data_IF_832433546925
#
_entry.id   IF_832433546925
#
_cell.length_a   1.000
_cell.length_b   1.000
_cell.length_c   1.000
_cell.angle_alpha   90.00
_cell.angle_beta   90.00
_cell.angle_gamma   90.00
#
_symmetry.space_group_name_H-M   'P 1'
#
loop_
_entity.id
_entity.type
_entity.pdbx_description
1 polymer ?
#
# COMPACT_ATOMS: atom_id res chain seq x y z
N UNK A 1 -19.72 -8.88 -6.88
CA UNK A 1 -18.71 -9.73 -5.54
C UNK A 1 -19.31 -10.21 -4.35
N UNK A 2 -18.68 -11.31 -4.13
CA UNK A 2 -19.80 -11.96 -3.24
C UNK A 2 -19.04 -13.17 -1.83
N UNK A 3 -19.18 -13.06 -0.90
CA UNK A 3 -18.79 -13.83 0.18
C UNK A 3 -19.27 -15.34 0.31
N UNK A 4 -17.85 -16.05 -0.08
CA UNK A 4 -18.16 -17.16 -0.10
C UNK A 4 -17.80 -18.09 1.40
N UNK A 5 -17.42 -17.58 2.31
CA UNK A 5 -17.07 -17.58 3.73
C UNK A 5 -17.30 -16.96 4.65
N UNK A 6 -17.45 -17.65 6.15
CA UNK A 6 -18.05 -16.39 7.18
C UNK A 6 -16.62 -15.62 6.87
N UNK A 7 -17.07 -14.46 7.35
CA UNK A 7 -16.15 -12.89 7.42
C UNK A 7 -15.87 -12.54 8.56
N UNK A 8 -14.63 -12.17 9.58
CA UNK A 8 -14.78 -11.52 10.76
C UNK A 8 -14.36 -9.72 10.09
N UNK A 9 -14.78 -9.03 10.45
CA UNK A 9 -14.60 -7.55 10.54
C UNK A 9 -13.40 -7.07 10.16
N UNK A 10 -12.05 -7.85 10.68
CA UNK A 10 -11.29 -7.35 10.67
C UNK A 10 -10.07 -8.26 9.35
N UNK A 11 -11.19 -8.53 8.67
CA UNK A 11 -10.87 -9.38 7.08
C UNK A 11 -10.92 -8.31 6.20
N UNK A 12 -11.27 -7.14 7.11
CA UNK A 12 -11.77 -5.76 5.90
C UNK A 12 -10.97 -4.85 6.62
N UNK A 13 -11.30 -4.78 7.79
CA UNK A 13 -10.73 -3.16 8.60
C UNK A 13 -10.37 -4.02 10.29
N UNK A 14 -9.55 -3.74 10.95
CA UNK A 14 -9.25 -3.49 12.12
C UNK A 14 -8.67 -2.08 12.93
N UNK A 15 -8.91 -1.97 14.01
CA UNK A 15 -8.71 -1.13 14.66
C UNK A 15 -6.93 -0.86 15.35
N UNK A 16 -6.68 -2.22 15.24
CA UNK A 16 -5.17 -1.98 15.38
C UNK A 16 -4.57 -2.07 14.50
N UNK A 17 -4.90 -2.69 13.43
CA UNK A 17 -3.74 -2.77 11.92
C UNK A 17 -4.50 -2.07 10.72
N UNK A 18 -5.59 -1.29 10.92
CA UNK A 18 -5.80 -0.49 9.51
C UNK A 18 -7.03 -1.41 8.69
N UNK A 19 -7.33 -0.72 7.70
CA UNK A 19 -7.37 -1.59 6.45
C UNK A 19 -6.79 -2.85 5.66
N UNK A 20 -7.00 -3.54 5.35
CA UNK A 20 -6.67 -4.38 4.52
C UNK A 20 -6.60 -4.36 3.05
N UNK A 21 -5.43 -4.25 2.42
CA UNK A 21 -4.69 -4.23 1.44
C UNK A 21 -4.70 -5.08 0.35
N UNK A 22 -4.88 -5.37 -1.16
CA UNK A 22 -4.73 -6.90 -1.69
C UNK A 22 -3.92 -6.48 -2.74
N UNK A 23 -2.68 -6.83 -3.14
CA UNK A 23 -2.06 -6.29 -4.62
C UNK A 23 -1.95 -7.70 -5.81
N UNK A 24 -2.55 -7.13 -6.90
CA UNK A 24 -1.77 -8.02 -8.08
C UNK A 24 -0.09 -7.97 -8.10
N UNK A 25 0.23 -9.13 -8.66
CA UNK A 25 1.50 -9.18 -9.20
C UNK A 25 2.03 -7.97 -10.01
N UNK A 26 1.14 -7.24 -11.23
CA UNK A 26 1.21 -6.22 -11.50
C UNK A 26 1.64 -4.49 -10.94
N UNK A 27 2.79 -4.12 -11.70
CA UNK A 27 3.13 -2.64 -11.21
C UNK A 27 3.36 -1.67 -12.03
N UNK A 28 3.32 -0.25 -11.50
CA UNK A 28 3.68 0.45 -12.54
C UNK A 28 4.45 1.54 -12.09
N UNK A 29 5.24 2.22 -12.61
CA UNK A 29 5.94 3.32 -12.49
C UNK A 29 5.90 4.45 -13.52
N UNK A 30 4.70 5.27 -13.94
CA UNK A 30 4.70 5.74 -14.97
C UNK A 30 5.13 7.24 -15.03
N UNK A 31 6.43 7.53 -16.05
CA UNK A 31 7.20 8.88 -15.73
C UNK A 31 6.38 9.97 -16.36
N UNK A 32 6.31 9.68 -17.88
CA UNK A 32 5.62 10.75 -18.52
C UNK A 32 3.97 10.20 -19.23
N UNK A 33 3.09 10.70 -19.19
CA UNK A 33 1.94 10.23 -20.13
C UNK A 33 2.67 10.49 -21.58
N UNK A 34 2.11 9.21 -22.51
CA UNK A 34 1.95 9.27 -23.88
C UNK A 34 3.37 9.05 -24.65
N UNK A 35 4.44 8.64 -23.85
CA UNK A 35 5.45 8.64 -24.18
C UNK A 35 5.64 6.78 -25.72
N UNK A 36 6.60 6.74 -25.82
CA UNK A 36 6.93 6.19 -26.97
C UNK A 36 6.21 4.27 -26.58
N UNK A 37 6.05 4.09 -25.54
CA UNK A 37 5.63 2.93 -24.96
C UNK A 37 4.81 2.60 -25.73
N UNK A 38 3.85 1.48 -25.78
CA UNK A 38 2.44 0.90 -25.89
C UNK A 38 1.41 1.23 -24.49
N UNK A 39 0.75 2.61 -24.45
CA UNK A 39 -0.38 3.03 -23.68
C UNK A 39 -1.63 1.80 -23.55
N UNK A 40 -1.68 1.19 -22.64
CA UNK A 40 -2.88 0.32 -22.24
C UNK A 40 -4.43 1.05 -23.19
N UNK A 41 -4.82 0.68 -23.57
CA UNK A 41 -6.13 1.08 -24.03
C UNK A 41 -7.47 0.70 -23.37
N UNK A 42 -7.25 -0.60 -22.83
CA UNK A 42 -8.23 -0.99 -22.47
C UNK A 42 -8.67 -1.71 -21.16
N UNK A 43 -9.69 -1.59 -20.85
CA UNK A 43 -10.10 -2.35 -19.15
C UNK A 43 -9.78 -1.06 -17.55
N UNK A 44 -9.13 -1.58 -16.94
CA UNK A 44 -8.67 -0.22 -15.85
C UNK A 44 -7.16 0.22 -15.69
N UNK A 45 -6.50 -0.85 -16.87
CA UNK A 45 -5.26 -0.15 -16.92
C UNK A 45 -4.79 1.33 -17.29
N UNK A 46 -5.27 1.41 -17.84
CA UNK A 46 -5.13 3.27 -18.32
C UNK A 46 -5.15 3.77 -17.53
N UNK A 47 -6.34 3.66 -16.76
CA UNK A 47 -6.23 4.52 -15.37
C UNK A 47 -5.72 4.36 -14.00
N UNK A 48 -5.10 3.21 -14.08
CA UNK A 48 -3.95 2.32 -12.87
C UNK A 48 -2.72 3.35 -13.83
N UNK A 49 -2.53 3.45 -15.02
CA UNK A 49 -1.34 4.41 -15.56
C UNK A 49 -1.38 6.20 -15.14
N UNK A 50 -2.12 6.33 -15.81
CA UNK A 50 -2.49 7.59 -15.53
C UNK A 50 -2.50 8.11 -13.82
N UNK A 51 -3.08 7.26 -12.78
CA UNK A 51 -2.88 7.44 -11.66
C UNK A 51 -1.51 7.00 -11.20
N UNK A 52 -0.86 6.09 -11.36
CA UNK A 52 0.81 5.81 -11.16
C UNK A 52 1.43 7.26 -11.51
N UNK A 53 1.30 7.90 -12.88
CA UNK A 53 2.07 9.23 -12.99
C UNK A 53 1.46 10.53 -11.96
N UNK A 54 -0.04 10.12 -11.60
CA UNK A 54 -0.24 11.50 -10.94
C UNK A 54 0.73 11.25 -9.51
N UNK A 55 0.32 9.68 -8.81
CA UNK A 55 1.45 9.55 -7.38
C UNK A 55 2.23 9.59 -7.69
N UNK A 56 3.19 9.07 -8.96
CA UNK A 56 4.92 9.81 -8.97
C UNK A 56 5.52 11.27 -8.59
N UNK A 57 4.09 12.04 -9.57
CA UNK A 57 4.48 14.00 -9.17
C UNK A 57 4.32 14.26 -7.43
N UNK A 58 3.62 13.50 -6.94
CA UNK A 58 3.56 13.59 -5.62
C UNK A 58 4.49 13.26 -4.80
N UNK A 59 4.98 12.08 -5.12
CA UNK A 59 5.62 11.33 -4.15
C UNK A 59 7.08 10.40 -4.32
N UNK A 60 7.15 10.87 -5.44
CA UNK A 60 8.51 10.72 -6.55
C UNK A 60 7.90 9.10 -7.08
N UNK A 61 9.36 8.81 -7.76
CA UNK A 61 8.93 8.04 -8.80
C UNK A 61 9.01 6.15 -8.21
N UNK A 62 8.49 5.26 -8.58
CA UNK A 62 8.90 4.26 -8.34
C UNK A 62 7.29 3.24 -8.85
N UNK A 63 7.59 1.85 -8.87
CA UNK A 63 6.54 0.93 -8.77
C UNK A 63 5.61 1.06 -7.84
N UNK A 64 4.50 0.66 -8.45
CA UNK A 64 3.79 0.70 -7.43
C UNK A 64 2.31 -0.61 -8.05
N UNK A 65 2.10 -1.29 -7.12
CA UNK A 65 1.45 -2.42 -7.09
C UNK A 65 -0.21 -1.90 -7.60
N UNK A 66 -0.54 -3.12 -8.51
CA UNK A 66 -2.12 -2.41 -8.88
C UNK A 66 -3.00 -3.22 -7.71
N UNK A 67 -4.38 -2.77 -7.38
CA UNK A 67 -5.20 -3.50 -6.12
C UNK A 67 -5.20 -4.48 -7.06
N UNK A 68 -5.85 -5.39 -6.05
CA UNK A 68 -6.34 -6.77 -6.25
C UNK A 68 -7.87 -6.83 -6.10
N UNK A 69 -8.58 -7.48 -6.96
CA UNK A 69 -9.97 -7.45 -6.71
C UNK A 69 -10.86 -8.05 -5.55
N UNK A 70 -9.99 -7.67 -4.57
CA UNK A 70 -10.38 -7.83 -3.20
C UNK A 70 -11.19 -7.23 -2.16
N UNK A 71 -12.33 -7.85 -1.21
CA UNK A 71 -13.32 -6.33 -1.15
C UNK A 71 -12.25 -5.39 -0.17
N UNK A 72 -12.87 -3.85 -0.80
CA UNK A 72 -11.57 -2.98 -0.47
C UNK A 72 -12.67 -2.11 0.93
N UNK A 73 -11.81 -1.88 1.88
CA UNK A 73 -11.89 -0.77 2.86
C UNK A 73 -10.79 0.36 2.82
N UNK A 74 -12.26 1.51 3.15
CA UNK A 74 -11.17 2.78 3.37
C UNK A 74 -11.55 3.58 4.25
N UNK A 75 -10.71 4.04 5.10
CA UNK A 75 -11.07 5.66 5.69
C UNK A 75 -11.55 6.56 4.71
N UNK A 76 -12.92 7.23 5.10
CA UNK A 76 -13.52 8.79 4.29
C UNK A 76 -12.96 9.80 3.88
N UNK A 77 -12.42 9.90 4.99
CA UNK A 77 -11.54 10.82 5.39
C UNK A 77 -10.21 11.01 4.58
N UNK A 78 -9.25 9.88 4.55
CA UNK A 78 -8.41 9.51 3.85
C UNK A 78 -8.79 9.51 2.20
N UNK A 79 -9.61 9.00 2.30
CA UNK A 79 -10.51 9.13 0.33
C UNK A 79 -10.61 10.18 0.09
N UNK A 80 -11.38 11.19 1.23
CA UNK A 80 -11.36 12.58 0.64
C UNK A 80 -9.76 13.24 0.58
N UNK A 81 -9.48 13.33 1.51
CA UNK A 81 -8.13 13.63 1.28
C UNK A 81 -7.09 13.39 -0.24
N UNK A 82 -6.94 11.94 -0.03
CA UNK A 82 -6.74 11.70 -1.48
C UNK A 82 -6.98 12.06 -2.99
N UNK A 83 -8.15 12.24 -2.61
CA UNK A 83 -9.10 13.05 -4.50
C UNK A 83 -8.59 14.16 -3.86
N UNK A 84 -8.71 15.52 -3.10
CA UNK A 84 -8.43 16.43 -2.67
C UNK A 84 -6.86 16.49 -2.96
N UNK A 85 -5.40 16.16 -2.91
CA UNK A 85 -4.79 15.85 -3.06
C UNK A 85 -4.46 16.10 -4.98
N UNK A 86 -5.26 15.83 -5.78
CA UNK A 86 -5.29 15.93 -7.04
C UNK A 86 -6.52 16.21 -7.56
N UNK A 87 -6.72 17.46 -7.01
CA UNK A 87 -7.95 18.12 -7.22
C UNK A 87 -8.98 18.22 -9.18
N UNK A 88 -8.20 18.73 -9.91
CA UNK A 88 -8.57 18.86 -11.57
C UNK A 88 -8.76 17.28 -11.72
N UNK A 89 -7.94 16.23 -11.70
CA UNK A 89 -8.49 14.91 -11.98
C UNK A 89 -9.35 14.35 -11.60
N UNK A 90 -9.86 14.95 -9.98
CA UNK A 90 -10.94 14.24 -9.50
C UNK A 90 -12.38 14.85 -9.59
N UNK A 91 -12.40 16.44 -10.19
CA UNK A 91 -13.49 16.38 -10.44
C UNK A 91 -13.99 16.22 -11.93
N UNK A 92 -12.59 16.34 -12.91
CA UNK A 92 -13.03 15.80 -14.08
C UNK A 92 -13.67 13.98 -14.24
N UNK A 93 -13.08 13.22 -13.20
CA UNK A 93 -13.80 12.06 -12.87
C UNK A 93 -14.99 12.07 -12.49
N UNK A 94 -15.15 12.36 -11.62
CA UNK A 94 -16.32 13.12 -10.86
C UNK A 94 -17.35 13.31 -11.88
N UNK A 95 -17.17 14.42 -13.05
CA UNK A 95 -18.20 14.31 -14.07
C UNK A 95 -18.59 13.31 -14.92
N UNK A 96 -18.10 12.62 -15.20
CA UNK A 96 -18.22 11.32 -16.46
C UNK A 96 -18.61 10.41 -15.75
N UNK A 97 -19.75 10.26 -16.53
CA UNK A 97 -21.02 8.72 -16.36
C UNK A 97 -20.07 7.62 -16.23
N UNK A 98 -19.31 7.10 -17.37
CA UNK A 98 -18.75 5.76 -17.74
C UNK A 98 -17.24 6.44 -17.26
N UNK A 99 -16.52 5.25 -17.30
CA UNK A 99 -15.56 4.90 -16.79
C UNK A 99 -15.06 5.41 -17.95
N UNK A 100 -13.73 6.67 -18.80
CA UNK A 100 -12.76 6.20 -19.67
C UNK A 100 -13.11 7.25 -20.81
N UNK A 101 -14.65 7.89 -20.62
CA UNK A 101 -15.09 8.96 -21.52
C UNK A 101 -13.76 10.32 -21.75
N UNK A 102 -12.89 10.57 -20.82
CA UNK A 102 -11.96 11.74 -21.19
C UNK A 102 -10.68 11.41 -21.27
N UNK A 103 -10.46 9.35 -21.39
CA UNK A 103 -9.09 8.91 -21.51
C UNK A 103 -8.01 8.58 -20.54
N UNK A 104 -8.46 9.94 -19.47
CA UNK A 104 -7.72 10.30 -18.90
C UNK A 104 -8.56 10.43 -17.08
N UNK A 105 -9.14 9.46 -16.92
CA UNK A 105 -9.76 9.65 -14.93
C UNK A 105 -8.72 8.45 -14.26
N UNK A 106 -8.62 9.53 -12.77
CA UNK A 106 -8.30 9.27 -11.76
C UNK A 106 -9.02 7.90 -11.33
N UNK A 107 -8.09 6.17 -10.87
CA UNK A 107 -8.89 5.39 -9.82
C UNK A 107 -8.79 6.11 -8.98
N UNK A 108 -9.84 5.77 -8.28
CA UNK A 108 -9.89 5.94 -6.80
C UNK A 108 -9.61 5.13 -5.82
N UNK A 109 -9.28 3.42 -5.73
CA UNK A 109 -8.77 2.84 -4.75
C UNK A 109 -7.25 2.42 -4.90
N UNK A 110 -7.04 2.72 -6.27
CA UNK A 110 -5.61 3.05 -6.03
C UNK A 110 -5.19 4.09 -5.63
N UNK A 111 -5.45 5.25 -6.35
CA UNK A 111 -4.70 6.33 -5.34
C UNK A 111 -5.25 6.57 -4.25
N UNK A 112 -5.95 5.95 -3.50
CA UNK A 112 -5.84 5.65 -1.97
C UNK A 112 -5.52 4.92 -1.33
N UNK A 113 -4.96 3.71 -2.07
CA UNK A 113 -4.32 2.37 -1.19
C UNK A 113 -3.02 3.36 -1.15
N UNK A 114 -2.46 3.49 -2.03
CA UNK A 114 -0.99 4.43 -2.47
C UNK A 114 -0.83 5.11 -1.78
N UNK A 115 -1.93 5.95 -1.77
CA UNK A 115 -1.70 7.58 -0.96
C UNK A 115 -1.82 7.28 1.09
N UNK A 116 -2.36 6.17 1.24
CA UNK A 116 -2.26 5.56 2.52
C UNK A 116 -1.06 5.35 2.98
N UNK A 117 -0.69 4.24 1.91
CA UNK A 117 1.34 4.35 2.14
C UNK A 117 2.25 5.11 2.11
N UNK A 118 1.99 5.75 1.30
CA UNK A 118 2.69 6.96 1.00
C UNK A 118 2.17 7.92 2.54
N UNK A 119 1.53 8.85 2.94
CA UNK A 119 1.16 9.29 4.04
C UNK A 119 1.85 8.80 5.16
N UNK A 120 1.84 7.40 5.36
CA UNK A 120 2.24 6.72 6.93
C UNK A 120 3.75 6.99 6.68
N UNK A 121 4.60 6.59 5.24
CA UNK A 121 5.73 6.54 5.25
C UNK A 121 6.60 8.10 5.39
N UNK A 122 5.79 9.16 4.72
CA UNK A 122 6.31 10.64 4.67
C UNK A 122 6.04 11.16 6.73
N UNK A 123 5.41 10.57 6.99
CA UNK A 123 4.31 11.20 8.31
C UNK A 123 5.86 10.26 9.00
N UNK A 124 6.46 9.20 9.11
CA UNK A 124 7.50 8.57 10.00
C UNK A 124 8.57 9.69 9.54
N UNK A 125 9.20 9.81 8.17
CA UNK A 125 10.36 10.69 7.80
C UNK A 125 10.47 12.34 8.60
N UNK A 126 8.97 12.45 8.47
CA UNK A 126 8.76 14.07 8.79
C UNK A 126 9.21 13.74 10.33
N UNK A 127 8.81 12.90 10.81
CA UNK A 127 8.90 12.62 12.42
C UNK A 127 10.31 12.51 12.67
N UNK A 128 11.19 11.76 12.03
CA UNK A 128 12.26 11.80 12.41
C UNK A 128 13.24 12.97 11.93
N UNK A 129 13.05 13.56 10.83
CA UNK A 129 14.06 15.03 10.63
C UNK A 129 13.54 16.11 11.47
N UNK A 130 12.10 16.54 11.57
CA UNK A 130 11.52 17.88 11.73
C UNK A 130 11.28 17.57 13.09
N UNK A 131 10.60 16.48 14.27
CA UNK A 131 10.58 16.37 15.75
C UNK A 131 11.74 15.66 16.07
N UNK A 132 11.90 14.98 15.30
CA UNK A 132 13.56 13.85 16.68
C UNK A 132 14.39 14.04 16.20
N UNK A 133 15.32 14.14 15.03
CA UNK A 133 16.40 15.00 14.90
C UNK A 133 17.11 16.41 14.90
N UNK A 134 16.02 17.26 14.22
CA UNK A 134 16.32 18.65 14.40
C UNK A 134 15.47 19.07 16.35
N UNK A 135 16.68 18.55 16.84
CA UNK A 135 16.33 18.70 18.36
C UNK A 135 16.08 19.64 19.08
N UNK A 136 16.60 21.40 18.79
CA UNK A 136 16.34 22.33 19.03
C UNK A 136 15.64 22.98 18.52
N UNK A 137 14.75 22.54 17.28
CA UNK A 137 13.83 23.09 16.59
C UNK A 137 13.59 24.07 15.57
N UNK A 138 15.08 24.63 15.37
CA UNK A 138 15.34 25.62 14.84
C UNK A 138 15.30 25.72 12.99
N UNK A 139 14.61 24.25 12.56
CA UNK A 139 14.56 24.39 11.06
C UNK A 139 15.85 23.70 10.41
N UNK A 140 17.44 23.58 10.97
CA UNK A 140 18.48 23.56 10.61
C UNK A 140 19.21 22.13 11.26
N UNK A 141 19.47 21.07 10.49
CA UNK A 141 20.27 20.46 10.91
C UNK A 141 21.96 20.51 11.00
N UNK A 142 22.03 21.22 12.20
CA UNK A 142 23.75 21.27 12.49
C UNK A 142 24.41 20.24 12.40
N UNK A 143 25.97 20.63 12.81
CA UNK A 143 27.03 19.47 12.72
C UNK A 143 26.16 18.10 13.61
N UNK A 144 25.93 18.58 15.40
CA UNK A 144 25.89 17.89 16.33
C UNK A 144 24.40 17.04 16.07
N UNK A 145 23.22 17.44 15.49
CA UNK A 145 22.21 16.71 14.68
C UNK A 145 22.32 15.63 13.66
N UNK A 146 22.97 16.03 12.68
CA UNK A 146 23.84 15.19 11.41
C UNK A 146 24.38 14.53 11.93
N UNK A 147 25.65 14.37 13.24
CA UNK A 147 26.07 13.37 13.18
C UNK A 147 25.31 12.39 14.17
N UNK A 148 24.43 12.35 14.87
CA UNK A 148 23.28 11.71 15.32
C UNK A 148 22.47 10.77 14.31
N UNK A 149 21.83 11.38 13.46
CA UNK A 149 21.36 10.79 12.06
C UNK A 149 22.24 9.74 11.65
N UNK A 150 23.56 9.84 11.42
CA UNK A 150 24.26 9.22 10.73
C UNK A 150 25.12 7.99 11.91
N UNK A 151 24.78 8.16 13.37
CA UNK A 151 25.13 6.99 13.97
C UNK A 151 24.07 6.56 14.36
N UNK A 152 22.74 6.67 14.38
CA UNK A 152 21.17 6.11 14.09
C UNK A 152 21.01 5.14 12.94
N UNK A 153 21.70 5.16 11.80
CA UNK A 153 21.64 4.39 10.14
C UNK A 153 22.72 3.76 10.33
N UNK A 154 23.70 4.09 11.19
CA UNK A 154 24.81 2.78 10.82
C UNK A 154 24.37 1.56 11.26
N UNK A 155 23.96 1.14 12.34
CA UNK A 155 24.29 -0.28 12.59
C UNK A 155 22.97 -0.89 11.76
N UNK A 156 21.87 -0.04 11.22
CA UNK A 156 21.21 -0.76 10.32
C UNK A 156 21.71 -0.94 8.97
N UNK A 157 22.63 0.67 8.32
CA UNK A 157 23.39 0.07 7.19
C UNK A 157 24.42 -0.48 7.18
N UNK A 158 25.00 -0.53 8.41
CA UNK A 158 26.46 -1.88 8.18
C UNK A 158 25.65 -3.02 7.64
N UNK A 159 24.21 -3.65 8.76
CA UNK A 159 24.07 -5.22 8.78
C UNK A 159 23.32 -5.28 7.25
N UNK A 160 22.70 -4.21 6.88
CA UNK A 160 21.88 -4.46 5.30
C UNK A 160 22.60 -3.92 4.14
N UNK A 161 23.85 -3.22 4.47
CA UNK A 161 24.37 -3.25 2.89
C UNK A 161 25.56 -4.33 2.83
N UNK A 162 25.81 -5.26 3.70
CA UNK A 162 26.87 -6.50 3.17
C UNK A 162 26.65 -7.44 2.20
N UNK A 163 27.25 -7.15 1.25
CA UNK A 163 28.31 -8.34 0.28
C UNK A 163 27.34 -9.29 -0.81
N UNK A 164 26.03 -9.25 -0.75
CA UNK A 164 25.42 -10.44 -1.80
C UNK A 164 24.08 -9.08 -2.82
N UNK A 165 24.06 -8.64 -3.20
CA UNK A 165 23.05 -7.70 -4.12
C UNK A 165 21.49 -8.69 -4.23
N UNK A 166 21.85 -9.87 -4.67
CA UNK A 166 21.55 -10.99 -5.30
C UNK A 166 20.35 -11.98 -3.62
N UNK A 167 20.91 -11.78 -2.58
CA UNK A 167 20.38 -12.08 -1.32
C UNK A 167 19.58 -11.24 -0.87
N UNK A 168 17.98 -11.19 0.01
CA UNK A 168 17.40 -10.42 0.27
C UNK A 168 18.17 -9.96 1.71
N UNK A 169 18.46 -8.67 2.52
CA UNK A 169 18.82 -8.54 3.49
C UNK A 169 18.27 -8.68 4.75
N UNK A 170 19.29 -10.11 5.57
CA UNK A 170 18.55 -10.42 6.21
C UNK A 170 18.54 -10.07 7.51
N UNK A 171 17.34 -9.90 7.91
CA UNK A 171 16.41 -8.80 8.97
C UNK A 171 16.94 -9.72 10.43
N UNK A 172 17.09 -9.10 11.11
CA UNK A 172 17.10 -9.63 12.66
C UNK A 172 15.96 -10.23 13.23
N UNK A 173 16.80 -11.85 13.12
CA UNK A 173 15.88 -12.95 13.67
C UNK A 173 15.34 -12.32 14.90
N UNK A 174 15.63 -11.31 16.11
CA UNK A 174 15.10 -11.13 17.36
C UNK A 174 13.96 -10.18 17.21
N UNK A 175 13.43 -9.59 15.78
CA UNK A 175 12.69 -8.63 15.18
C UNK A 175 11.38 -9.36 15.37
N UNK A 176 10.44 -9.18 16.45
CA UNK A 176 8.77 -9.02 16.33
C UNK A 176 8.64 -9.23 14.93
N UNK A 177 7.98 -9.76 13.90
CA UNK A 177 7.55 -9.74 12.64
C UNK A 177 5.34 -9.71 13.26
N UNK A 178 5.00 -8.17 13.20
CA UNK A 178 4.09 -7.70 13.42
C UNK A 178 2.98 -8.54 12.78
N UNK A 179 3.06 -8.95 11.51
CA UNK A 179 2.22 -9.68 10.57
C UNK A 179 1.92 -10.64 10.46
N UNK A 180 3.15 -11.07 11.65
CA UNK A 180 2.99 -12.92 12.22
C UNK A 180 1.88 -12.91 13.76
N UNK A 181 2.42 -12.00 14.21
CA UNK A 181 1.41 -11.69 15.30
C UNK A 181 0.17 -11.08 15.22
N UNK A 182 -0.15 -10.94 14.44
CA UNK A 182 -1.72 -9.79 14.36
C UNK A 182 -2.71 -10.43 14.85
N UNK A 183 -3.00 -11.77 14.77
CA UNK A 183 -4.10 -13.02 15.05
C UNK A 183 -4.09 -12.68 16.04
N UNK A 184 -2.72 -12.95 17.15
CA UNK A 184 -2.64 -13.08 18.09
C UNK A 184 -2.61 -11.45 18.88
N UNK A 185 -2.73 -10.69 18.70
CA UNK A 185 -2.73 -9.32 19.08
C UNK A 185 -4.52 -8.88 19.04
N UNK A 186 -4.81 -9.08 17.69
CA UNK A 186 -6.07 -8.78 18.12
C UNK A 186 -6.94 -10.10 18.91
N UNK A 187 -6.89 -10.91 18.92
CA UNK A 187 -7.06 -11.87 20.49
C UNK A 187 -7.20 -10.80 21.60
N UNK A 188 -5.68 -11.07 22.12
CA UNK A 188 -5.42 -10.07 23.12
C UNK A 188 -5.76 -9.10 23.50
N UNK A 189 -6.45 -7.83 22.48
CA UNK A 189 -7.39 -6.85 22.52
C UNK A 189 -8.83 -7.07 22.43
N UNK A 190 -8.93 -8.21 22.77
CA UNK A 190 -10.66 -8.32 22.60
C UNK A 190 -11.39 -8.47 20.88
N UNK A 191 -10.34 -8.24 19.91
CA UNK A 191 -11.17 -8.34 19.04
C UNK A 191 -10.83 -9.72 18.12
N UNK A 192 -11.95 -10.08 17.37
CA UNK A 192 -11.38 -11.09 16.62
C UNK A 192 -10.68 -11.15 15.43
N UNK A 193 -9.50 -12.52 15.29
CA UNK A 193 -8.73 -11.98 14.15
C UNK A 193 -9.46 -12.72 12.96
N UNK A 194 -9.09 -12.22 11.91
CA UNK A 194 -9.61 -12.59 9.91
C UNK A 194 -9.64 -14.24 10.40
N UNK A 195 -10.67 -14.09 9.34
CA UNK A 195 -11.19 -15.58 9.31
C UNK A 195 -10.48 -16.28 7.63
N UNK A 196 -10.79 -15.45 6.92
CA UNK A 196 -10.46 -15.50 5.34
C UNK A 196 -9.09 -14.92 4.89
N UNK A 197 -8.95 -13.68 5.09
CA UNK A 197 -7.29 -13.10 4.66
C UNK A 197 -6.24 -13.43 5.97
N UNK A 198 -6.12 -14.61 5.67
CA UNK A 198 -5.20 -15.48 6.89
C UNK A 198 -3.83 -15.18 6.39
N UNK A 199 -3.63 -14.82 5.42
CA UNK A 199 -1.61 -15.02 4.45
C UNK A 199 -1.84 -13.37 4.66
N UNK A 200 -1.24 -12.65 5.89
CA UNK A 200 -1.03 -11.80 6.06
C UNK A 200 0.68 -11.20 6.23
N UNK A 201 0.64 -10.61 4.58
CA UNK A 201 2.50 -10.20 4.08
C UNK A 201 2.91 -9.24 4.79
N UNK A 202 2.43 -8.29 5.57
CA UNK A 202 2.68 -7.04 5.57
C UNK A 202 1.58 -6.08 6.56
N UNK A 203 2.68 -5.63 7.86
CA UNK A 203 1.92 -4.72 8.69
C UNK A 203 2.48 -2.95 8.24
N UNK A 204 1.37 -1.88 8.20
CA UNK A 204 2.51 -0.62 8.65
C UNK A 204 3.42 -0.42 9.89
N UNK A 205 2.60 -1.69 10.95
CA UNK A 205 3.70 -1.16 12.22
C UNK A 205 5.09 -2.32 12.33
N UNK A 206 5.06 -2.84 11.26
CA UNK A 206 6.44 -3.43 10.69
C UNK A 206 7.54 -2.06 9.89
N UNK A 207 6.45 -0.89 9.97
CA UNK A 207 7.36 0.19 8.42
C UNK A 207 5.96 0.17 7.60
N UNK A 208 6.48 1.17 6.55
CA UNK A 208 5.21 1.09 5.24
C UNK A 208 5.82 0.21 4.55
N UNK A 209 4.85 -0.39 3.56
CA UNK A 209 5.21 -1.51 2.44
C UNK A 209 5.78 -1.44 1.66
N UNK A 210 6.63 0.03 1.36
CA UNK A 210 7.71 0.28 0.29
C UNK A 210 8.90 -0.16 0.98
N UNK A 211 8.96 -0.38 2.21
CA UNK A 211 10.23 -0.90 2.80
C UNK A 211 11.04 -2.56 2.77
N UNK A 212 9.47 -3.36 2.45
CA UNK A 212 9.24 -4.68 2.67
C UNK A 212 10.53 -4.85 1.91
N UNK A 213 10.57 -4.63 0.69
CA UNK A 213 11.23 -5.60 -0.76
C UNK A 213 12.56 -4.64 -1.59
N UNK A 214 12.66 -3.54 -0.67
CA UNK A 214 13.59 -2.61 -0.90
C UNK A 214 14.83 -3.23 -0.98
N UNK A 215 16.04 -2.86 -1.96
CA UNK A 215 17.36 -3.23 -1.60
C UNK A 215 18.19 -1.90 -1.16
N UNK A 216 18.89 -1.62 -0.57
CA UNK A 216 19.78 -0.26 -0.10
C UNK A 216 21.01 -0.11 -0.18
N UNK A 217 21.81 -1.50 -1.28
CA UNK A 217 22.99 -1.24 -1.55
C UNK A 217 23.59 0.00 -2.15
N UNK A 218 22.58 0.67 -3.24
CA UNK A 218 22.75 1.95 -3.71
C UNK A 218 22.62 3.58 -2.36
N UNK A 219 22.24 2.84 -1.61
CA UNK A 219 22.55 3.96 -0.35
C UNK A 219 23.53 4.83 -0.34
N UNK A 220 23.61 5.93 -0.70
CA UNK A 220 24.26 7.12 -0.66
C UNK A 220 24.19 8.26 0.15
N UNK A 221 24.84 8.79 1.47
CA UNK A 221 25.16 9.58 2.27
C UNK A 221 24.53 11.19 1.43
N UNK A 222 25.73 11.44 0.64
CA UNK A 222 25.19 12.67 0.17
C UNK A 222 24.34 13.06 -1.28
N UNK A 223 24.23 11.74 -2.06
CA UNK A 223 23.05 11.60 -2.49
C UNK A 223 21.59 11.69 -1.84
N UNK A 224 21.38 11.10 -0.66
CA UNK A 224 20.15 11.42 -0.18
C UNK A 224 20.09 12.32 0.95
N UNK A 225 20.98 13.07 1.62
CA UNK A 225 20.83 13.97 2.34
C UNK A 225 21.29 15.40 2.34
N UNK A 226 22.31 15.33 0.77
CA UNK A 226 23.00 16.60 0.35
C UNK A 226 24.27 16.64 0.52
N UNK A 227 24.89 17.36 -0.57
CA UNK A 227 26.49 16.91 -0.30
C UNK A 227 27.22 17.54 1.03
N UNK A 228 28.53 16.70 1.11
CA UNK A 228 28.97 16.75 2.31
C UNK A 228 28.59 16.73 3.48
N UNK A 229 27.29 15.80 3.59
CA UNK A 229 26.23 15.74 4.70
C UNK A 229 26.99 15.31 5.98
N UNK A 230 28.29 14.16 5.69
CA UNK A 230 28.91 13.92 6.57
C UNK A 230 29.80 14.71 6.98
N UNK A 231 30.45 15.82 6.58
CA UNK A 231 31.27 16.64 7.24
C UNK A 231 30.96 17.63 7.94
N UNK A 232 31.44 17.69 9.03
CA UNK A 232 31.73 18.88 9.70
C UNK A 232 32.23 20.48 9.52
N UNK A 233 32.91 20.49 8.10
CA UNK A 233 33.49 21.74 7.77
C UNK A 233 32.15 22.35 6.90
N UNK A 234 31.31 21.25 6.23
CA UNK A 234 30.32 22.20 5.17
C UNK A 234 29.54 23.02 5.74
N UNK A 235 29.67 23.32 6.78
CA UNK A 235 28.70 24.25 7.29
C UNK A 235 29.39 25.24 7.88
N UNK A 236 30.44 25.67 8.13
CA UNK A 236 31.54 25.48 9.28
C UNK A 236 31.58 27.49 8.95
N UNK A 237 31.67 28.07 7.65
CA UNK A 237 31.76 29.05 6.98
C UNK A 237 30.21 29.79 6.96
N UNK A 238 28.92 29.20 6.38
CA UNK A 238 28.11 29.66 5.84
C UNK A 238 27.15 28.44 6.17
N UNK A 239 25.68 28.44 6.50
CA UNK A 239 24.76 27.71 6.46
C UNK A 239 24.36 27.03 5.00
N UNK A 240 24.89 25.66 5.21
CA UNK A 240 24.26 25.36 3.64
C UNK A 240 22.74 25.06 3.69
N UNK A 241 22.47 25.34 2.79
CA UNK A 241 20.73 25.47 2.43
C UNK A 241 20.29 24.16 2.74
N UNK A 242 21.16 23.13 2.02
CA UNK A 242 20.91 21.74 1.74
C UNK A 242 20.11 20.87 3.24
N UNK A 243 21.14 21.44 4.28
CA UNK A 243 20.95 20.84 5.32
C UNK A 243 19.59 21.60 6.11
N UNK A 244 18.87 21.95 6.21
CA UNK A 244 17.78 22.76 6.14
C UNK A 244 16.83 21.20 6.24
N UNK A 245 16.19 21.22 7.39
CA UNK A 245 16.18 19.73 7.53
C UNK A 245 14.44 19.59 6.55
N UNK A 246 13.79 20.70 6.23
CA UNK A 246 13.21 20.70 5.24
C UNK A 246 13.31 20.13 3.95
N UNK A 247 14.52 20.57 3.52
CA UNK A 247 15.25 20.31 2.39
C UNK A 247 15.65 18.89 2.16
N UNK A 248 16.26 18.36 3.19
CA UNK A 248 16.58 16.67 3.56
C UNK A 248 15.14 16.44 3.63
N UNK A 249 14.35 15.90 4.27
CA UNK A 249 12.82 15.82 4.03
C UNK A 249 12.63 15.88 2.79
N UNK A 250 12.11 16.67 1.93
CA UNK A 250 11.83 16.68 0.51
C UNK A 250 12.86 15.98 -0.23
N UNK A 251 13.75 15.91 -0.03
CA UNK A 251 14.87 14.75 -0.77
C UNK A 251 14.41 13.59 -0.43
N UNK A 252 14.23 13.20 0.61
CA UNK A 252 13.76 11.70 0.81
C UNK A 252 12.71 11.11 0.96
N UNK A 253 11.38 12.13 0.91
CA UNK A 253 10.28 11.90 0.76
C UNK A 253 9.80 12.11 -0.68
N UNK A 254 10.63 13.02 -1.54
CA UNK A 254 10.08 12.27 -3.10
C UNK A 254 10.96 12.52 -4.24
N UNK A 255 11.86 13.90 -4.00
CA UNK A 255 13.25 13.11 -4.74
C UNK A 255 13.66 12.08 -5.10
N UNK A 256 14.29 11.52 -4.25
CA UNK A 256 14.94 10.00 -3.93
C UNK A 256 14.03 8.99 -2.88
N UNK A 257 12.74 8.82 -3.06
CA UNK A 257 11.82 8.11 -2.53
C UNK A 257 12.41 6.71 -2.20
N UNK A 258 13.57 6.46 -2.05
CA UNK A 258 13.93 5.02 -2.19
C UNK A 258 15.38 5.09 -0.82
N UNK A 259 15.88 6.30 -0.83
CA UNK A 259 16.68 6.90 0.70
C UNK A 259 15.68 6.94 1.18
N UNK A 260 14.96 7.26 1.45
CA UNK A 260 13.51 7.65 2.39
C UNK A 260 13.51 5.68 2.90
N UNK A 261 12.72 5.45 2.12
CA UNK A 261 12.76 4.05 2.57
C UNK A 261 13.76 3.33 3.22
N UNK A 262 15.02 3.27 2.40
CA UNK A 262 16.29 2.88 3.06
C UNK A 262 16.82 3.51 4.33
N UNK A 263 16.54 4.44 4.74
CA UNK A 263 16.47 5.06 6.15
C UNK A 263 15.58 4.86 7.02
N UNK A 264 14.41 4.59 7.19
CA UNK A 264 13.67 3.64 7.73
C UNK A 264 13.73 2.58 7.84
N UNK A 265 14.49 1.71 6.95
CA UNK A 265 14.71 0.24 7.03
C UNK A 265 15.99 -0.15 7.91
N UNK A 266 16.50 0.90 7.80
CA UNK A 266 18.12 1.07 8.51
C UNK A 266 17.83 1.38 9.97
N UNK A 267 16.94 2.16 10.33
CA UNK A 267 16.20 2.83 12.06
C UNK A 267 15.79 1.64 12.16
N UNK A 268 14.81 0.68 11.70
CA UNK A 268 14.21 -0.14 12.10
C UNK A 268 15.04 -1.13 12.18
N UNK A 269 15.83 -2.02 11.47
CA UNK A 269 16.80 -2.91 11.37
C UNK A 269 17.30 -3.52 13.11
N UNK A 270 17.07 -2.58 14.03
CA UNK A 270 18.47 -2.44 15.32
C UNK A 270 16.95 -2.82 16.16
N UNK A 271 15.58 -2.86 15.42
CA UNK A 271 14.90 -2.61 16.48
C UNK A 271 13.94 -3.87 16.68
N UNK A 272 13.82 -4.23 18.52
CA UNK A 272 12.97 -5.74 18.53
C UNK A 272 11.44 -5.47 18.08
N UNK A 273 10.63 -4.51 17.97
CA UNK A 273 9.65 -4.21 17.73
C UNK A 273 8.80 -2.53 17.59
N UNK A 274 8.26 -2.31 16.31
CA UNK A 274 7.48 -1.25 16.34
C UNK A 274 8.43 -0.15 15.44
N UNK A 275 8.25 0.78 16.21
CA UNK A 275 8.65 2.55 15.51
C UNK A 275 9.12 3.22 15.94
N UNK A 276 9.53 3.14 17.22
CA UNK A 276 10.19 4.05 18.49
C UNK A 276 11.11 5.08 17.83
N UNK A 277 12.01 4.51 17.24
CA UNK A 277 13.61 5.31 16.04
C UNK A 277 12.82 6.63 15.78
N UNK A 278 11.62 6.23 14.96
CA UNK A 278 11.04 6.83 13.91
C UNK A 278 10.28 8.32 14.61
N UNK A 279 9.68 7.76 16.12
CA UNK A 279 8.67 8.58 16.73
C UNK A 279 9.42 9.79 17.56
N UNK A 280 8.99 11.13 17.46
CA UNK A 280 9.73 11.87 18.44
C UNK A 280 10.03 11.55 20.26
N UNK A 281 10.82 12.03 20.72
CA UNK A 281 11.19 11.37 21.77
C UNK A 281 9.63 11.60 23.20
N UNK A 282 10.05 10.52 23.57
CA UNK A 282 8.80 10.62 25.26
C UNK A 282 8.85 12.19 25.87
N UNK A 283 9.74 12.74 26.04
CA UNK A 283 9.81 14.12 25.99
C UNK A 283 9.03 14.91 25.52
N UNK A 284 8.99 15.01 23.88
CA UNK A 284 8.61 16.01 23.30
C UNK A 284 6.95 15.18 23.04
N UNK A 285 6.18 15.22 24.07
CA UNK A 285 4.76 14.99 23.95
C UNK A 285 3.94 15.23 23.16
N UNK A 286 3.85 16.38 22.99
CA UNK A 286 2.72 17.38 21.62
C UNK A 286 2.86 16.71 20.21
N UNK A 287 4.41 16.88 19.74
CA UNK A 287 4.81 16.16 18.35
C UNK A 287 4.54 14.47 18.28
N UNK A 288 4.59 14.00 19.58
CA UNK A 288 4.38 12.55 19.90
C UNK A 288 3.11 11.88 19.34
N UNK A 289 2.24 13.06 20.20
CA UNK A 289 0.91 12.37 19.78
C UNK A 289 -0.03 13.05 18.41
N UNK A 290 0.49 13.98 17.94
CA UNK A 290 0.30 14.43 16.74
C UNK A 290 0.61 13.81 15.58
N UNK A 291 1.93 12.64 15.58
CA UNK A 291 2.47 11.88 15.08
C UNK A 291 1.92 10.27 15.30
N UNK A 292 1.71 9.92 16.15
CA UNK A 292 1.11 8.91 16.50
C UNK A 292 -0.54 8.89 15.73
N UNK A 293 -1.23 10.13 15.83
CA UNK A 293 -2.37 10.20 15.53
C UNK A 293 -2.19 10.53 13.45
N UNK A 294 -1.14 10.58 13.30
CA UNK A 294 -0.99 10.88 11.60
C UNK A 294 -0.75 9.52 11.19
N UNK A 295 -0.12 8.72 11.63
CA UNK A 295 0.37 7.61 11.41
C UNK A 295 -0.90 6.20 11.95
N UNK A 296 -1.71 6.42 12.97
CA UNK A 296 -3.04 5.77 12.50
C UNK A 296 -4.00 5.82 12.20
N UNK A 297 -4.13 7.27 11.28
CA UNK A 297 -5.12 7.59 9.91
C UNK A 297 -4.78 6.99 8.79
N UNK A 298 -3.23 6.78 8.26
CA UNK A 298 -2.45 5.75 7.33
C UNK A 298 -2.06 4.49 7.88
N UNK A 299 -2.52 4.09 9.06
CA UNK A 299 -2.08 2.47 9.41
C UNK A 299 -2.78 2.03 8.07
N UNK A 300 -2.17 0.63 7.97
CA UNK A 300 -2.78 -0.61 7.13
C UNK A 300 -2.09 -1.97 6.77
N UNK A 301 -2.74 -2.69 6.22
CA UNK A 301 -2.24 -4.37 6.40
C UNK A 301 -2.38 -4.32 5.01
N UNK A 302 -1.16 -5.50 4.83
CA UNK A 302 -1.20 -5.80 3.15
C UNK A 302 -1.37 -7.38 3.30
N UNK A 303 -2.21 -8.02 2.38
CA UNK A 303 -2.59 -9.53 2.42
C UNK A 303 -2.11 -10.03 1.57
N UNK A 304 -2.31 -11.53 1.08
CA UNK A 304 -2.75 -12.13 -0.06
C UNK A 304 -3.83 -12.14 -0.98
N UNK A 305 -3.74 -12.58 -1.77
CA UNK A 305 -5.26 -12.68 -2.61
C UNK A 305 -5.82 -14.34 -2.77
N UNK A 306 -4.82 -15.01 -1.57
CA UNK A 306 -5.09 -16.39 -2.07
C UNK A 306 -6.42 -16.86 -1.79
N UNK A 307 -7.27 -16.28 -0.59
CA UNK A 307 -8.36 -16.04 -0.49
C UNK A 307 -9.62 -15.64 -1.68
N UNK A 308 -9.48 -15.35 -2.58
CA UNK A 308 -9.97 -14.62 -3.50
C UNK A 308 -9.83 -14.98 -4.92
N UNK A 309 -10.90 -15.29 -5.57
CA UNK A 309 -10.93 -15.68 -6.84
C UNK A 309 -11.97 -14.62 -7.59
N UNK A 310 -10.77 -14.46 -8.86
CA UNK A 310 -11.67 -13.51 -9.92
C UNK A 310 -11.94 -14.05 -11.14
N UNK A 311 -12.78 -14.17 -11.51
CA UNK A 311 -13.12 -14.54 -13.22
C UNK A 311 -14.28 -13.95 -13.89
N UNK A 312 -13.69 -13.57 -15.23
CA UNK A 312 -14.57 -12.85 -15.97
C UNK A 312 -15.43 -13.99 -16.51
N UNK A 313 -16.58 -14.01 -16.69
CA UNK A 313 -17.27 -14.74 -16.93
C UNK A 313 -17.24 -14.18 -18.82
N UNK A 314 -16.68 -15.54 -19.81
CA UNK A 314 -17.11 -14.58 -21.19
C UNK A 314 -18.02 -15.62 -21.66
N UNK A 315 -18.21 -16.58 -21.64
CA UNK A 315 -19.42 -17.65 -22.30
C UNK A 315 -19.77 -18.97 -20.94
N UNK A 316 -20.76 -19.34 -21.79
CA UNK A 316 -21.24 -20.93 -21.03
C UNK A 316 -20.33 -22.23 -20.83
N UNK A 317 -19.60 -21.57 -21.88
CA UNK A 317 -18.02 -23.12 -21.64
C UNK A 317 -17.16 -23.13 -20.86
N UNK A 318 -16.69 -21.68 -20.86
CA UNK A 318 -15.65 -21.29 -19.66
C UNK A 318 -16.38 -21.35 -18.77
N UNK A 319 -17.42 -20.62 -18.04
CA UNK A 319 -18.05 -20.40 -16.64
C UNK A 319 -18.43 -22.03 -16.31
N UNK A 320 -18.54 -23.01 -17.09
CA UNK A 320 -19.59 -24.63 -16.87
C UNK A 320 -17.39 -25.36 -16.59
N UNK A 321 -16.89 -25.15 -17.12
CA UNK A 321 -15.08 -25.98 -17.28
C UNK A 321 -14.57 -25.11 -15.90
N UNK A 322 -14.82 -23.70 -16.23
CA UNK A 322 -13.62 -23.45 -15.12
C UNK A 322 -14.28 -22.51 -13.61
N UNK A 323 -15.67 -22.42 -13.69
CA UNK A 323 -16.10 -21.98 -12.45
C UNK A 323 -17.00 -23.01 -12.00
N UNK A 324 -17.44 -24.36 -12.28
CA UNK A 324 -18.81 -25.11 -11.95
C UNK A 324 -17.84 -26.14 -11.54
N UNK A 325 -16.89 -26.97 -12.70
CA UNK A 325 -16.54 -28.22 -12.61
C UNK A 325 -15.35 -28.20 -12.30
N UNK A 326 -14.51 -27.03 -12.59
CA UNK A 326 -12.75 -27.52 -11.92
C UNK A 326 -12.34 -27.03 -10.96
N UNK A 327 -13.63 -26.22 -10.15
CA UNK A 327 -13.25 -25.04 -8.83
C UNK A 327 -14.76 -25.68 -7.65
N UNK A 328 -15.46 -25.29 -8.20
CA UNK A 328 -16.79 -25.50 -7.17
C UNK A 328 -17.20 -26.82 -6.81
N UNK A 329 -17.07 -27.79 -7.63
CA UNK A 329 -17.99 -29.32 -7.66
C UNK A 329 -15.92 -29.88 -7.31
N UNK A 330 -15.46 -29.43 -7.92
CA UNK A 330 -13.87 -29.76 -6.85
C UNK A 330 -13.82 -29.60 -5.26
N UNK A 331 -14.75 -28.70 -4.79
CA UNK A 331 -14.49 -28.38 -3.21
C UNK A 331 -13.61 -27.30 -3.28
N UNK A 332 -13.10 -26.46 -4.50
CA UNK A 332 -12.53 -25.31 -3.77
C UNK A 332 -13.66 -23.97 -3.30
N UNK A 333 -13.36 -23.80 -2.07
CA UNK A 333 -13.73 -22.83 -1.42
C UNK A 333 -12.66 -21.46 -1.46
N UNK A 334 -13.41 -20.34 -2.02
CA UNK A 334 -12.21 -19.02 -1.69
C UNK A 334 -13.59 -18.24 -0.74
N UNK A 335 -12.93 -17.56 -0.22
CA UNK A 335 -13.85 -16.73 0.78
C UNK A 335 -14.12 -15.33 0.35
N UNK A 336 -13.83 -14.86 -0.93
CA UNK A 336 -14.79 -13.81 -1.46
C UNK A 336 -14.28 -14.39 -3.39
N UNK A 337 -15.49 -14.17 -3.83
CA UNK A 337 -15.98 -14.44 -5.49
C UNK A 337 -16.27 -13.05 -6.27
N UNK A 338 -15.44 -12.70 -6.43
CA UNK A 338 -15.40 -11.56 -7.80
C UNK A 338 -15.56 -12.23 -9.25
N UNK A 339 -16.67 -11.89 -9.86
CA UNK A 339 -17.31 -11.94 -11.01
C UNK A 339 -17.05 -10.63 -11.75
N UNK A 340 -16.77 -10.76 -12.90
CA UNK A 340 -17.34 -9.77 -14.04
C UNK A 340 -17.91 -10.19 -15.02
N UNK A 341 -19.09 -10.09 -15.88
CA UNK A 341 -19.71 -10.12 -17.05
C UNK A 341 -19.49 -9.83 -17.88
N UNK A 342 -17.85 -9.98 -18.84
CA UNK A 342 -17.61 -9.70 -19.97
C UNK A 342 -18.02 -10.64 -21.42
N UNK A 343 -19.47 -11.50 -21.07
CA UNK A 343 -19.87 -12.16 -22.21
C UNK A 343 -20.26 -11.23 -23.40
N UNK A 344 -19.60 -11.66 -24.38
CA UNK A 344 -19.44 -10.08 -25.97
C UNK A 344 -20.36 -11.05 -26.55
N UNK A 345 -21.65 -11.20 -26.36
CA UNK A 345 -22.61 -11.92 -27.49
C UNK A 345 -23.60 -11.28 -27.66
N UNK A 346 -24.58 -11.13 -28.32
CA UNK A 346 -25.83 -10.43 -29.03
C UNK A 346 -26.67 -11.62 -28.96
N UNK A 347 -26.31 -12.74 -28.92
CA UNK A 347 -27.24 -14.24 -29.40
C UNK A 347 -27.77 -14.59 -28.08
N UNK A 348 -29.33 -14.45 -28.25
CA UNK A 348 -30.38 -14.85 -26.93
C UNK A 348 -30.09 -16.25 -26.72
N UNK A 349 -29.74 -16.75 -27.40
CA UNK A 349 -29.49 -18.52 -27.23
C UNK A 349 -28.33 -18.77 -26.55
N UNK A 350 -27.48 -17.76 -26.78
CA UNK A 350 -25.46 -17.72 -25.91
C UNK A 350 -25.56 -17.42 -24.29
N UNK A 351 -26.42 -16.18 -24.27
CA UNK A 351 -27.03 -15.63 -23.00
C UNK A 351 -27.97 -16.40 -21.98
N UNK A 352 -28.77 -17.23 -22.65
CA UNK A 352 -29.23 -18.09 -22.23
C UNK A 352 -28.88 -19.61 -21.64
N UNK A 353 -27.64 -19.91 -22.40
CA UNK A 353 -26.76 -20.77 -22.15
C UNK A 353 -26.22 -19.80 -21.17
N UNK A 354 -25.52 -19.05 -21.46
CA UNK A 354 -24.70 -18.52 -19.78
C UNK A 354 -25.47 -18.72 -18.38
N UNK A 355 -26.54 -17.93 -18.64
CA UNK A 355 -27.68 -17.58 -17.60
C UNK A 355 -27.93 -18.68 -17.14
N UNK A 356 -27.94 -20.20 -17.50
CA UNK A 356 -28.60 -21.68 -16.87
C UNK A 356 -27.01 -21.94 -16.02
N UNK A 357 -25.95 -21.87 -16.73
CA UNK A 357 -24.25 -22.03 -16.19
C UNK A 357 -24.57 -21.31 -14.76
N UNK A 358 -24.60 -20.06 -15.08
CA UNK A 358 -24.71 -18.99 -13.97
C UNK A 358 -25.45 -19.36 -12.64
N UNK A 359 -26.39 -19.61 -13.21
CA UNK A 359 -27.81 -20.54 -11.97
C UNK A 359 -27.32 -21.55 -11.08
N UNK A 360 -26.68 -22.32 -12.23
CA UNK A 360 -25.92 -23.73 -11.24
C UNK A 360 -25.21 -23.74 -10.35
N UNK A 361 -24.46 -22.55 -11.17
CA UNK A 361 -23.07 -21.84 -10.12
C UNK A 361 -23.44 -21.34 -8.91
N UNK A 362 -24.41 -20.45 -8.83
CA UNK A 362 -25.16 -19.71 -7.48
C UNK A 362 -25.45 -20.52 -6.81
N UNK A 363 -26.72 -21.85 -7.37
CA UNK A 363 -27.32 -22.52 -6.50
C UNK A 363 -26.15 -23.53 -6.04
N UNK A 364 -25.36 -24.10 -6.74
CA UNK A 364 -24.22 -24.77 -5.79
C UNK A 364 -23.34 -24.11 -4.48
N UNK A 365 -22.96 -22.81 -5.23
CA UNK A 365 -21.99 -21.96 -3.91
C UNK A 365 -23.27 -21.51 -2.51
N UNK A 366 -24.52 -21.17 -2.80
CA UNK A 366 -25.22 -20.59 -1.94
C UNK A 366 -26.94 -21.35 -2.17
N UNK A 367 -26.39 -22.61 -1.71
CA UNK A 367 -27.94 -23.54 -2.18
C UNK A 367 -28.65 -23.06 -1.21
N UNK A 368 -29.03 -22.25 0.12
CA UNK A 368 -29.59 -22.19 0.70
C UNK A 368 -30.28 -20.65 0.08
N UNK A 369 -31.62 -20.35 0.17
CA UNK A 369 -32.36 -19.04 -0.26
C UNK A 369 -32.11 -18.00 0.86
N UNK A 370 -31.35 -16.91 0.75
CA UNK A 370 -31.22 -16.00 1.36
C UNK A 370 -32.29 -15.56 2.25
N UNK A 371 -32.49 -14.72 3.60
CA UNK A 371 -33.58 -14.20 3.81
C UNK A 371 -34.45 -13.18 3.88
N UNK A 372 -33.62 -12.64 2.38
CA UNK A 372 -33.91 -11.36 1.93
C UNK A 372 -34.17 -12.24 0.54
N UNK A 373 -34.36 -13.32 -0.50
CA UNK A 373 -34.70 -13.61 -1.44
C UNK A 373 -36.51 -13.74 -1.27
N UNK A 374 -37.12 -13.14 -1.91
CA UNK A 374 -38.55 -12.92 -1.68
C UNK A 374 -39.27 -14.16 -2.57
N UNK A 375 -39.96 -14.82 -1.90
CA UNK A 375 -40.79 -15.96 -2.52
C UNK A 375 -41.08 -15.37 -4.00
N UNK A 376 -41.00 -16.20 -5.12
CA UNK A 376 -40.92 -15.97 -6.72
C UNK A 376 -42.98 -15.83 -6.62
N UNK A 377 -43.59 -14.24 -6.99
CA UNK A 377 -45.22 -14.48 -6.80
C UNK A 377 -45.41 -14.83 -8.48
#
# INVERSE_FOLDING_TARGET
>A
MFLGMEHAPSDFFSPLFGPMMGFKSDSYNVKTLGGSGRWPTFGEKPFVYYTSYLLNHRFGLRSRHVQAHVAHSVSRAVMQEAMASFPQPSTTGACERFRGESHFQIYPWYVAYHYSIERFREALLWSFFMSRSDANADGYLDWTERRHILNAIEPGWRRLTSHDASAPAKQDSSRARMYYRLPEVLRKAGLQPPKVNMNVLWTSLDGPETIRNIKCHDFDVDKCFGDSFASARSDSTTSNPDFAASNVFSRVSSQHPSCGDCLIKFLLASTPSGLEPLLPPKSKTHDREVIIKALKKYQHTVVDTDAMKFVMVKDAEQAEIELLERTIERGKVYGQWCLNDDVMTESEEQVSKVKEVMSRVFERLWPQRGRWEREDV
#
